data_IF_758508414349
#
_entry.id   IF_758508414349
#
_cell.length_a   1.000
_cell.length_b   1.000
_cell.length_c   1.000
_cell.angle_alpha   90.00
_cell.angle_beta   90.00
_cell.angle_gamma   90.00
#
_symmetry.space_group_name_H-M   'P 1'
#
loop_
_entity.id
_entity.type
_entity.pdbx_description
1 polymer ?
#
# COMPACT_ATOMS: atom_id res chain seq x y z
N UNK A 1 22.28 20.51 -8.51
CA UNK A 1 21.55 20.57 -7.82
C UNK A 1 20.90 19.57 -7.69
N UNK A 2 20.85 19.25 -6.79
CA UNK A 2 19.80 17.70 -6.65
C UNK A 2 18.37 18.56 -6.43
N UNK A 3 17.30 17.57 -7.38
CA UNK A 3 15.97 18.24 -7.68
C UNK A 3 14.86 16.90 -6.74
N UNK A 4 14.47 17.76 -5.92
CA UNK A 4 14.12 17.39 -5.27
C UNK A 4 12.49 17.91 -5.37
N UNK A 5 11.64 16.80 -5.46
CA UNK A 5 10.47 16.66 -5.76
C UNK A 5 8.95 17.96 -4.59
N UNK A 6 8.52 18.76 -5.26
CA UNK A 6 8.18 20.06 -4.15
C UNK A 6 7.19 19.20 -3.36
N UNK A 7 6.90 19.40 -1.94
CA UNK A 7 6.18 18.85 -1.63
C UNK A 7 4.57 19.69 -1.69
N UNK A 8 3.75 18.95 -1.14
CA UNK A 8 2.08 19.46 -1.05
C UNK A 8 1.76 20.81 -0.91
N UNK A 9 2.38 21.32 0.37
CA UNK A 9 2.34 22.77 0.76
C UNK A 9 3.47 23.90 -0.25
N UNK A 10 4.21 23.29 -1.20
CA UNK A 10 5.01 24.28 -2.14
C UNK A 10 4.26 25.36 -2.83
N UNK A 11 5.06 26.14 -2.75
CA UNK A 11 4.70 27.17 -3.25
C UNK A 11 4.58 27.98 -5.20
N UNK A 12 3.39 28.28 -5.43
CA UNK A 12 3.39 27.93 -6.95
C UNK A 12 5.12 28.79 -7.50
N UNK A 13 5.56 29.53 -6.76
CA UNK A 13 7.46 29.87 -7.06
C UNK A 13 8.50 29.08 -7.26
N UNK A 14 8.00 27.77 -6.04
CA UNK A 14 9.28 27.00 -5.85
C UNK A 14 8.55 25.64 -7.18
N UNK A 15 7.20 25.33 -7.20
CA UNK A 15 6.86 24.73 -8.35
C UNK A 15 7.56 24.77 -9.91
N UNK A 16 7.56 26.20 -10.58
CA UNK A 16 8.07 26.60 -11.29
C UNK A 16 9.33 27.03 -11.68
N UNK A 17 10.12 26.85 -10.41
CA UNK A 17 11.63 26.45 -10.17
C UNK A 17 12.18 25.07 -10.20
N UNK A 18 11.33 24.10 -9.96
CA UNK A 18 11.25 22.29 -9.85
C UNK A 18 11.28 22.19 -11.72
N UNK A 19 10.09 22.97 -12.07
CA UNK A 19 9.85 22.56 -13.71
C UNK A 19 10.83 23.17 -14.59
N UNK A 20 11.38 24.13 -14.41
CA UNK A 20 12.52 24.61 -15.19
C UNK A 20 13.34 23.87 -15.19
N UNK A 21 13.90 23.35 -13.71
CA UNK A 21 15.05 22.31 -13.64
C UNK A 21 15.18 21.46 -14.09
N UNK A 22 13.31 20.91 -14.23
CA UNK A 22 13.37 18.96 -14.63
C UNK A 22 13.40 19.72 -16.19
N UNK A 23 12.76 20.36 -16.83
CA UNK A 23 12.88 20.97 -18.13
C UNK A 23 14.50 20.54 -18.59
N UNK A 24 15.22 21.01 -17.97
CA UNK A 24 16.35 21.58 -18.26
C UNK A 24 17.46 20.55 -18.04
N UNK A 25 17.61 19.85 -17.16
CA UNK A 25 18.10 18.21 -17.02
C UNK A 25 17.52 17.20 -17.36
N UNK A 26 16.33 16.68 -17.32
CA UNK A 26 15.71 15.45 -18.19
C UNK A 26 15.47 15.88 -19.61
N UNK A 27 14.98 17.00 -19.88
CA UNK A 27 14.53 17.53 -21.69
C UNK A 27 15.66 17.77 -22.31
N UNK A 28 17.04 18.68 -21.84
CA UNK A 28 17.82 19.26 -22.49
C UNK A 28 17.41 20.82 -23.02
N UNK A 29 15.94 21.21 -22.48
CA UNK A 29 15.73 22.37 -22.55
C UNK A 29 16.60 23.91 -22.30
N UNK A 30 17.19 24.32 -22.87
CA UNK A 30 17.53 25.85 -22.57
C UNK A 30 17.33 26.74 -21.27
N UNK A 31 17.49 26.90 -20.16
CA UNK A 31 16.94 27.73 -18.94
C UNK A 31 16.33 28.86 -19.22
N UNK A 32 16.48 29.30 -20.43
CA UNK A 32 15.25 30.98 -20.40
C UNK A 32 13.97 30.21 -21.27
N UNK A 33 14.23 29.14 -22.25
CA UNK A 33 12.67 28.29 -22.77
C UNK A 33 12.36 27.30 -21.59
N UNK A 34 13.32 26.86 -20.52
CA UNK A 34 12.84 25.72 -19.29
C UNK A 34 11.84 26.80 -18.35
N UNK A 35 12.41 28.07 -18.41
CA UNK A 35 11.77 29.45 -17.19
C UNK A 35 10.58 29.21 -18.25
N UNK A 36 10.39 29.96 -18.81
CA UNK A 36 9.20 30.61 -19.87
C UNK A 36 8.45 29.23 -20.04
N UNK A 37 8.43 28.24 -20.13
CA UNK A 37 7.57 26.82 -20.51
C UNK A 37 6.85 27.12 -18.72
N UNK A 38 7.66 27.11 -17.61
CA UNK A 38 7.29 26.65 -15.88
C UNK A 38 6.42 27.87 -15.57
N UNK A 39 6.63 29.63 -16.41
CA UNK A 39 5.71 30.25 -16.49
C UNK A 39 4.05 30.26 -16.86
N UNK A 40 4.30 28.96 -17.28
CA UNK A 40 2.51 28.71 -17.66
C UNK A 40 1.78 27.97 -16.35
N UNK A 41 2.49 27.45 -15.42
CA UNK A 41 1.85 27.25 -14.58
C UNK A 41 1.67 28.25 -13.69
N UNK A 42 1.17 29.47 -13.53
CA UNK A 42 0.95 30.69 -13.10
C UNK A 42 0.57 30.28 -11.32
N UNK A 43 -0.36 29.54 -11.50
CA UNK A 43 -1.23 29.77 -10.13
C UNK A 43 -1.03 28.35 -8.65
N UNK A 44 -0.51 27.15 -9.33
CA UNK A 44 -0.85 25.79 -9.06
C UNK A 44 0.29 25.53 -8.01
N UNK A 45 -0.07 25.17 -6.95
CA UNK A 45 0.75 24.82 -5.56
C UNK A 45 1.39 23.52 -6.09
N UNK A 46 2.28 22.56 -5.25
CA UNK A 46 3.01 21.58 -5.21
C UNK A 46 1.44 20.39 -4.36
N UNK A 47 0.33 20.82 -4.20
CA UNK A 47 -0.55 19.97 -4.05
C UNK A 47 -1.10 19.49 -5.48
N UNK A 48 -1.33 20.52 -6.21
CA UNK A 48 -2.16 20.63 -7.55
C UNK A 48 -0.91 19.87 -8.74
N UNK A 49 0.19 19.72 -8.50
CA UNK A 49 1.30 19.54 -9.16
C UNK A 49 1.03 17.91 -9.29
N UNK A 50 0.58 17.42 -7.77
CA UNK A 50 1.25 16.21 -7.31
C UNK A 50 -0.45 15.08 -7.90
N UNK A 51 -1.35 16.09 -7.37
CA UNK A 51 -2.68 15.60 -8.23
C UNK A 51 -3.01 15.76 -10.03
N UNK A 52 -2.44 15.83 -10.42
CA UNK A 52 -2.25 16.41 -11.70
C UNK A 52 -2.37 14.95 -12.39
N UNK A 53 -2.94 14.93 -13.62
CA UNK A 53 -3.29 13.55 -14.18
C UNK A 53 -2.55 13.71 -15.60
N UNK A 54 -2.75 15.23 -16.08
CA UNK A 54 -2.37 15.64 -17.31
C UNK A 54 -1.71 16.65 -17.56
N UNK A 55 -0.81 17.27 -18.35
CA UNK A 55 -0.52 18.52 -18.14
C UNK A 55 -0.41 19.39 -19.41
N UNK A 56 -1.26 19.23 -20.27
CA UNK A 56 -1.87 19.72 -21.11
C UNK A 56 -1.20 21.18 -21.65
N UNK A 57 -1.48 22.44 -20.72
CA UNK A 57 -0.55 23.53 -20.82
C UNK A 57 1.01 23.67 -21.38
N UNK A 58 1.13 22.46 -21.13
CA UNK A 58 2.46 22.26 -21.40
C UNK A 58 2.61 21.85 -23.56
N UNK A 59 1.36 21.44 -23.51
CA UNK A 59 0.87 20.69 -24.64
C UNK A 59 1.60 19.05 -25.03
N UNK A 60 0.70 18.24 -25.26
CA UNK A 60 0.72 17.19 -24.94
C UNK A 60 1.84 16.03 -24.69
N UNK A 61 2.29 16.09 -25.99
CA UNK A 61 3.78 15.03 -25.99
C UNK A 61 5.16 15.73 -24.79
N UNK A 62 4.97 17.38 -24.23
CA UNK A 62 6.14 17.60 -23.71
C UNK A 62 5.43 17.40 -22.06
N UNK A 63 3.92 17.18 -22.11
CA UNK A 63 3.09 17.26 -20.46
C UNK A 63 3.03 15.39 -20.08
N UNK A 64 3.29 14.71 -21.29
CA UNK A 64 3.20 12.88 -20.75
C UNK A 64 4.71 13.21 -20.35
N UNK A 65 5.78 13.63 -21.00
CA UNK A 65 6.86 13.28 -21.34
C UNK A 65 7.76 13.79 -19.33
N UNK A 66 6.74 15.00 -19.17
CA UNK A 66 6.82 15.74 -17.82
C UNK A 66 6.38 14.79 -16.67
N UNK A 67 4.86 15.02 -16.47
CA UNK A 67 4.09 14.01 -15.74
C UNK A 67 4.97 12.47 -15.66
N UNK A 68 5.25 11.51 -16.65
CA UNK A 68 6.24 10.53 -16.55
C UNK A 68 7.52 11.29 -15.90
N UNK A 69 8.15 11.77 -15.79
CA UNK A 69 9.69 12.33 -15.39
C UNK A 69 9.44 12.66 -14.10
N UNK A 70 7.99 13.26 -13.13
CA UNK A 70 8.13 13.86 -12.27
C UNK A 70 7.45 11.85 -11.54
N UNK A 71 7.17 11.25 -11.64
CA UNK A 71 6.37 10.31 -10.92
C UNK A 71 7.66 9.42 -10.84
N UNK A 72 8.72 9.66 -11.68
CA UNK A 72 9.80 9.09 -11.70
C UNK A 72 10.69 9.36 -10.29
N UNK A 73 10.39 11.23 -10.32
CA UNK A 73 11.72 11.66 -9.18
C UNK A 73 10.61 10.98 -8.31
N UNK A 74 9.28 11.14 -7.91
CA UNK A 74 8.74 10.90 -6.40
C UNK A 74 9.08 9.16 -6.10
N UNK A 75 9.18 8.78 -6.96
CA UNK A 75 9.20 6.95 -6.90
C UNK A 75 11.06 6.74 -6.51
N UNK A 76 11.21 7.71 -7.05
CA UNK A 76 13.00 8.00 -6.52
C UNK A 76 12.99 7.61 -4.98
N UNK A 77 12.70 9.04 -4.28
CA UNK A 77 12.10 9.86 -3.02
C UNK A 77 11.89 8.70 -2.40
N UNK A 78 10.46 7.77 -2.87
CA UNK A 78 10.00 7.30 -2.20
C UNK A 78 10.70 5.74 -1.73
N UNK A 79 11.58 5.42 -2.69
CA UNK A 79 12.82 3.96 -2.94
C UNK A 79 14.02 4.32 -2.09
N UNK A 80 14.06 5.68 -1.72
CA UNK A 80 15.36 6.26 -0.97
C UNK A 80 15.63 6.25 0.49
N UNK A 81 13.61 6.33 0.93
CA UNK A 81 12.93 6.73 2.12
C UNK A 81 13.32 5.61 2.95
N UNK A 82 13.10 6.02 4.37
CA UNK A 82 13.59 4.99 5.32
C UNK A 82 12.28 3.53 5.03
N UNK A 83 10.78 4.30 4.77
CA UNK A 83 9.92 3.27 4.54
C UNK A 83 10.27 2.61 3.73
N UNK A 84 10.51 2.98 2.34
CA UNK A 84 10.99 2.28 1.04
C UNK A 84 12.25 1.38 1.42
N UNK A 85 13.19 1.78 2.05
CA UNK A 85 14.19 0.88 2.49
C UNK A 85 13.21 -0.59 3.52
N UNK A 86 12.74 -0.63 4.10
CA UNK A 86 12.24 -0.98 5.51
C UNK A 86 11.48 -2.05 4.53
N UNK A 87 10.57 -1.54 3.55
CA UNK A 87 9.40 -2.33 3.04
C UNK A 87 9.83 -3.62 1.93
N UNK A 88 11.43 -3.20 1.45
CA UNK A 88 11.78 -4.17 0.57
C UNK A 88 12.78 -5.02 1.71
N UNK A 89 13.10 -4.99 2.65
CA UNK A 89 13.83 -5.75 3.45
C UNK A 89 12.39 -6.78 4.31
N UNK A 90 11.29 -6.46 4.61
CA UNK A 90 10.41 -6.91 4.96
C UNK A 90 10.10 -8.09 3.81
N UNK A 91 10.02 -7.56 2.00
CA UNK A 91 8.96 -8.23 1.09
C UNK A 91 10.63 -9.46 1.05
N UNK A 92 11.78 -9.04 1.34
CA UNK A 92 12.74 -10.07 1.02
C UNK A 92 12.98 -11.39 2.31
N UNK A 93 12.30 -10.90 3.61
CA UNK A 93 12.01 -11.22 4.47
C UNK A 93 10.73 -12.79 4.08
N UNK A 94 9.55 -11.91 3.70
CA UNK A 94 8.93 -12.85 2.94
C UNK A 94 8.99 -13.81 2.05
N UNK A 95 9.87 -13.51 1.44
CA UNK A 95 10.51 -14.14 0.63
C UNK A 95 10.79 -15.61 1.19
N UNK A 96 12.12 -15.37 1.78
CA UNK A 96 13.01 -16.15 2.48
C UNK A 96 12.21 -17.17 3.66
N UNK A 97 11.28 -16.55 4.54
CA UNK A 97 10.62 -17.49 4.95
C UNK A 97 9.56 -18.74 4.25
N UNK A 98 8.90 -17.93 3.13
CA UNK A 98 8.46 -18.77 2.40
C UNK A 98 9.16 -19.92 1.64
N UNK A 99 10.42 -19.55 1.13
CA UNK A 99 11.61 -20.51 0.85
C UNK A 99 12.30 -21.83 1.96
N UNK A 100 11.96 -20.76 2.77
CA UNK A 100 11.94 -22.02 3.86
C UNK A 100 10.94 -23.43 4.60
N UNK A 101 9.92 -22.71 4.19
CA UNK A 101 8.66 -23.40 4.26
C UNK A 101 8.37 -24.21 3.78
N UNK A 102 8.86 -24.22 2.25
CA UNK A 102 8.28 -24.99 1.25
C UNK A 102 9.74 -26.27 1.85
N UNK A 103 10.96 -25.40 1.75
CA UNK A 103 12.31 -26.31 2.14
C UNK A 103 11.97 -27.50 3.35
N UNK A 104 11.50 -26.81 4.21
CA UNK A 104 10.76 -27.78 5.19
C UNK A 104 10.28 -28.79 4.89
N UNK A 105 8.95 -28.57 4.46
CA UNK A 105 7.82 -29.34 3.78
C UNK A 105 8.44 -30.44 3.23
N UNK A 106 9.02 -30.62 1.93
CA UNK A 106 10.60 -30.78 1.55
C UNK A 106 10.98 -32.45 1.96
N UNK A 107 11.78 -31.40 3.14
CA UNK A 107 12.65 -32.17 4.28
C UNK A 107 12.02 -33.41 5.19
N UNK A 108 10.53 -32.78 5.34
CA UNK A 108 9.68 -33.40 6.82
C UNK A 108 8.27 -33.88 6.28
N UNK A 109 8.41 -34.43 5.04
CA UNK A 109 6.71 -35.31 4.50
C UNK A 109 6.41 -35.72 5.81
N UNK A 110 6.65 -36.45 6.79
CA UNK A 110 6.24 -37.48 7.80
C UNK A 110 5.40 -36.31 8.89
N UNK A 111 5.32 -35.36 8.86
CA UNK A 111 5.00 -34.19 9.95
C UNK A 111 3.75 -33.71 9.18
N UNK A 112 3.33 -33.69 8.14
CA UNK A 112 1.95 -33.33 7.13
C UNK A 112 0.99 -34.13 7.11
N UNK A 113 0.72 -35.40 7.33
CA UNK A 113 -0.40 -35.98 7.62
C UNK A 113 -1.09 -35.84 8.79
N UNK A 114 -0.28 -35.45 9.79
CA UNK A 114 -1.65 -35.15 11.12
C UNK A 114 -2.20 -34.28 11.19
N UNK A 115 -2.82 -33.73 9.91
CA UNK A 115 -4.00 -32.86 9.91
C UNK A 115 -5.39 -32.89 9.31
N UNK A 116 -5.46 -34.24 8.63
CA UNK A 116 -7.27 -34.69 8.11
C UNK A 116 -7.35 -35.85 8.58
N UNK A 117 -7.08 -36.20 10.13
CA UNK A 117 -8.26 -37.34 10.70
C UNK A 117 -7.48 -37.53 12.31
N UNK A 118 -8.04 -37.60 13.05
CA UNK A 118 -7.99 -37.67 14.84
C UNK A 118 -7.67 -36.60 15.68
N UNK A 119 -8.87 -36.24 16.10
CA UNK A 119 -9.04 -35.93 17.76
C UNK A 119 -7.57 -36.40 18.38
N UNK A 120 -6.66 -35.86 18.66
CA UNK A 120 -5.74 -35.77 19.69
C UNK A 120 -6.75 -35.40 21.57
N UNK A 121 -6.82 -36.03 22.15
CA UNK A 121 -7.33 -35.68 23.21
C UNK A 121 -6.49 -34.73 24.32
N UNK A 122 -6.22 -33.31 24.24
CA UNK A 122 -5.15 -32.79 25.26
C UNK A 122 -5.55 -32.83 26.32
N UNK A 123 -4.53 -33.42 27.22
CA UNK A 123 -5.01 -33.78 28.84
C UNK A 123 -5.51 -32.44 29.39
N UNK A 124 -6.32 -32.09 30.03
CA UNK A 124 -6.26 -30.88 31.17
C UNK A 124 -5.78 -31.43 31.68
N UNK A 125 -4.88 -29.92 32.19
CA UNK A 125 -4.43 -30.09 33.35
C UNK A 125 -3.17 -28.38 33.54
N UNK A 126 -4.18 -27.36 33.78
CA UNK A 126 -4.11 -26.28 34.96
C UNK A 126 -2.53 -26.05 34.38
N UNK A 127 -2.42 -24.55 33.91
CA UNK A 127 -1.75 -23.71 34.83
C UNK A 127 -2.80 -22.27 34.58
N UNK A 128 -3.10 -21.80 35.96
CA UNK A 128 -4.35 -20.48 35.84
C UNK A 128 -3.69 -19.76 36.49
N UNK A 129 -3.37 -18.40 35.69
CA UNK A 129 -2.68 -16.94 36.13
C UNK A 129 -2.93 -16.37 34.76
N UNK A 130 -3.84 -15.51 34.51
CA UNK A 130 -4.61 -15.22 34.98
C UNK A 130 -5.78 -13.88 34.11
N UNK A 131 -6.63 -13.53 34.51
CA UNK A 131 -7.81 -12.60 33.79
C UNK A 131 -8.18 -12.53 32.66
N UNK A 132 -9.50 -13.04 32.44
CA UNK A 132 -10.32 -12.85 31.96
C UNK A 132 -10.98 -11.10 31.82
N UNK A 133 -11.88 -10.32 31.23
CA UNK A 133 -12.50 -11.02 30.14
C UNK A 133 -12.31 -9.98 28.52
N UNK A 134 -12.82 -10.13 27.59
CA UNK A 134 -14.31 -10.21 26.93
C UNK A 134 -14.19 -10.45 25.32
N UNK A 135 -14.96 -10.63 24.42
CA UNK A 135 -16.19 -11.74 24.65
C UNK A 135 -16.15 -12.40 22.69
N UNK A 136 -16.38 -13.55 22.98
CA UNK A 136 -15.97 -14.45 21.87
C UNK A 136 -17.84 -15.39 22.50
N UNK A 137 -18.63 -14.39 21.49
CA UNK A 137 -20.37 -15.32 20.54
C UNK A 137 -19.71 -16.54 20.24
N UNK A 138 -20.95 -17.24 20.86
CA UNK A 138 -20.96 -19.06 20.92
C UNK A 138 -21.91 -19.29 19.19
N UNK A 139 -20.84 -19.07 17.98
CA UNK A 139 -21.93 -19.79 17.02
C UNK A 139 -22.31 -21.67 17.08
N UNK A 140 -23.79 -21.17 17.31
CA UNK A 140 -23.97 -22.87 17.13
C UNK A 140 -24.25 -23.02 16.04
N UNK A 141 -23.75 -24.66 15.58
CA UNK A 141 -23.71 -24.74 14.15
C UNK A 141 -24.96 -25.37 13.96
N UNK A 142 -25.52 -25.24 12.36
CA UNK A 142 -26.20 -25.51 11.53
C UNK A 142 -25.89 -26.88 10.52
N UNK A 143 -26.46 -27.45 10.57
CA UNK A 143 -26.63 -28.76 9.45
C UNK A 143 -27.44 -27.96 8.14
N UNK A 144 -26.82 -27.78 7.51
CA UNK A 144 -27.58 -27.50 5.50
C UNK A 144 -27.51 -28.63 5.16
N UNK A 145 -28.99 -29.25 5.04
CA UNK A 145 -29.31 -29.98 3.93
C UNK A 145 -30.38 -28.50 3.17
N UNK A 146 -30.07 -29.16 2.09
CA UNK A 146 -30.62 -28.07 0.70
C UNK A 146 -32.39 -28.47 0.23
N UNK A 147 -33.10 -27.59 0.74
CA UNK A 147 -34.73 -27.56 0.25
C UNK A 147 -35.00 -25.87 0.45
N UNK A 148 -35.22 -25.62 -0.83
CA UNK A 148 -36.54 -24.64 -0.55
C UNK A 148 -37.07 -23.83 0.34
N UNK A 149 -36.54 -22.00 -0.42
CA UNK A 149 -37.54 -21.14 -0.21
C UNK A 149 -37.12 -20.11 1.26
N UNK A 150 -36.50 -18.79 0.71
CA UNK A 150 -37.17 -17.83 1.85
C UNK A 150 -36.69 -17.50 3.21
N UNK A 151 -35.70 -16.41 3.54
CA UNK A 151 -35.16 -16.36 4.71
C UNK A 151 -35.61 -14.53 5.03
N UNK A 152 -36.82 -14.93 5.79
CA UNK A 152 -37.26 -13.76 6.90
C UNK A 152 -36.25 -13.60 7.52
N UNK A 153 -35.95 -11.60 7.76
CA UNK A 153 -35.22 -11.36 9.11
C UNK A 153 -35.92 -10.73 9.98
N UNK A 154 -35.41 -11.38 11.17
CA UNK A 154 -35.83 -11.19 12.40
C UNK A 154 -34.81 -10.57 13.55
N UNK A 155 -35.36 -9.66 13.44
CA UNK A 155 -33.82 -8.60 14.82
C UNK A 155 -34.78 -8.93 16.10
N UNK A 156 -34.12 -9.94 17.31
CA UNK A 156 -34.13 -10.25 18.31
C UNK A 156 -33.19 -8.87 19.25
N UNK A 157 -34.12 -8.48 20.00
CA UNK A 157 -33.56 -7.47 21.24
C UNK A 157 -33.82 -8.23 22.53
N UNK A 158 -32.82 -8.56 23.12
CA UNK A 158 -32.52 -9.04 24.89
C UNK A 158 -32.19 -8.17 25.79
N UNK A 159 -33.58 -8.04 26.61
CA UNK A 159 -33.72 -6.94 27.58
C UNK A 159 -32.86 -7.21 28.82
N UNK A 160 -32.19 -6.49 29.63
CA UNK A 160 -31.15 -6.79 30.94
C UNK A 160 -32.47 -7.27 31.82
N UNK A 161 -32.28 -8.26 32.93
CA UNK A 161 -32.30 -8.32 34.24
C UNK A 161 -31.50 -9.19 34.49
#
# INVERSE_FOLDING_TARGET
MARIFPDRSAAPKQVREYLAQLLTAKHDVPLDQATKLALRWEYGRGSDLRDSKDLDLFGTRLGDCLLKSMREDESLEWRQSTAGVLFRYATYGAISALLLSIAFAYKYPSLQTCKHGLTCAAPLSVLNTGFIPTSAVTSHGYSLRPSDGMLILHLGSTSVE
#
